data_IF_332858977293
#
_entry.id   IF_332858977293
#
_cell.length_a   1.000
_cell.length_b   1.000
_cell.length_c   1.000
_cell.angle_alpha   90.00
_cell.angle_beta   90.00
_cell.angle_gamma   90.00
#
_symmetry.space_group_name_H-M   'P 1'
#
loop_
_entity.id
_entity.type
_entity.pdbx_description
1 polymer ?
#
# COMPACT_ATOMS: atom_id res chain seq x y z
N UNK A 1 9.86 4.12 -8.07
CA UNK A 1 10.64 4.94 -6.95
C UNK A 1 11.84 4.50 -7.10
N UNK A 2 12.38 2.73 -7.07
CA UNK A 2 13.87 2.79 -7.27
C UNK A 2 14.31 2.97 -8.55
N UNK A 3 13.49 3.33 -9.73
CA UNK A 3 14.06 3.26 -11.27
C UNK A 3 12.82 3.95 -11.68
N UNK A 4 13.05 5.36 -12.30
CA UNK A 4 12.26 5.46 -13.26
C UNK A 4 11.45 5.20 -14.41
N UNK A 5 12.41 4.53 -15.35
CA UNK A 5 12.08 3.78 -16.54
C UNK A 5 11.45 2.28 -16.59
N UNK A 6 12.31 1.44 -15.49
CA UNK A 6 12.06 -0.22 -15.19
C UNK A 6 10.74 -0.66 -14.27
N UNK A 7 10.60 1.06 -13.24
CA UNK A 7 9.73 1.07 -12.27
C UNK A 7 8.37 0.54 -12.96
N UNK A 8 7.40 -0.23 -11.92
CA UNK A 8 6.24 -0.09 -12.26
C UNK A 8 5.50 1.07 -11.73
N UNK A 9 4.67 0.78 -12.37
CA UNK A 9 2.93 2.40 -12.32
C UNK A 9 2.20 1.52 -12.65
N UNK A 10 1.22 2.05 -11.40
CA UNK A 10 -0.62 1.74 -11.79
C UNK A 10 -1.01 3.40 -11.16
N UNK A 11 -1.10 4.16 -11.84
CA UNK A 11 -1.83 5.64 -12.33
C UNK A 11 -2.74 6.02 -13.49
N UNK A 12 -3.19 7.41 -13.12
CA UNK A 12 -4.11 7.87 -13.89
C UNK A 12 -3.51 8.86 -14.66
N UNK A 13 -3.32 8.70 -15.71
CA UNK A 13 -3.06 9.96 -16.73
C UNK A 13 -4.41 11.06 -17.39
N UNK A 14 -4.45 12.16 -17.49
CA UNK A 14 -5.16 13.15 -17.52
C UNK A 14 -4.36 13.76 -18.92
N UNK A 15 -5.45 13.67 -20.02
CA UNK A 15 -4.66 15.36 -20.80
C UNK A 15 -5.11 16.82 -20.76
N UNK A 16 -4.91 17.77 -20.85
CA UNK A 16 -5.17 19.05 -20.71
C UNK A 16 -5.29 19.70 -19.52
N UNK A 17 -5.76 20.55 -19.40
CA UNK A 17 -5.63 21.60 -18.20
C UNK A 17 -6.39 21.07 -17.09
N UNK A 18 -6.07 19.71 -16.26
CA UNK A 18 -6.92 19.53 -14.84
C UNK A 18 -6.15 19.92 -13.67
N UNK A 19 -7.08 20.05 -13.00
CA UNK A 19 -6.29 20.73 -11.31
C UNK A 19 -6.86 19.78 -11.11
N UNK A 20 -5.35 19.09 -9.97
CA UNK A 20 -5.16 17.66 -9.45
C UNK A 20 -4.94 18.21 -7.66
N UNK A 21 -5.80 17.58 -7.24
CA UNK A 21 -5.93 17.67 -5.72
C UNK A 21 -5.92 16.29 -4.83
N UNK A 22 -4.90 16.31 -3.97
CA UNK A 22 -5.15 15.15 -3.10
C UNK A 22 -4.86 15.20 -1.64
N UNK A 23 -5.65 14.53 -1.29
CA UNK A 23 -5.91 14.57 0.33
C UNK A 23 -6.15 13.45 1.10
N UNK A 24 -6.24 12.89 1.99
CA UNK A 24 -6.25 12.12 2.99
C UNK A 24 -8.42 12.33 3.52
N UNK A 25 -9.09 11.45 3.21
CA UNK A 25 -10.49 11.77 3.62
C UNK A 25 -10.18 11.41 4.94
N UNK A 26 -10.68 12.67 6.18
CA UNK A 26 -10.74 12.88 7.54
C UNK A 26 -10.46 11.91 7.88
N UNK A 27 -9.62 11.48 9.40
CA UNK A 27 -9.73 10.72 9.70
C UNK A 27 -9.35 9.48 9.74
N UNK A 28 -8.95 9.33 8.50
CA UNK A 28 -8.65 8.22 7.98
C UNK A 28 -7.06 7.65 7.22
N UNK A 29 -6.45 6.40 6.65
CA UNK A 29 -5.75 6.34 6.12
C UNK A 29 -5.76 5.94 4.25
N UNK A 30 -7.66 6.62 4.17
CA UNK A 30 -8.12 6.21 1.82
C UNK A 30 -7.47 8.09 2.33
N UNK A 31 -7.14 7.53 0.42
CA UNK A 31 -6.25 8.71 -0.33
C UNK A 31 -7.43 9.30 -1.23
N UNK A 32 -8.02 10.25 -1.33
CA UNK A 32 -8.44 11.15 -1.86
C UNK A 32 -8.06 11.74 -2.82
N UNK A 33 -8.07 11.95 -4.29
CA UNK A 33 -7.55 12.18 -5.46
C UNK A 33 -8.28 12.75 -6.37
N UNK A 34 -8.73 14.14 -6.27
CA UNK A 34 -9.55 15.04 -6.94
C UNK A 34 -8.96 15.27 -8.26
N UNK A 35 -9.53 15.12 -9.45
CA UNK A 35 -9.13 15.75 -10.77
C UNK A 35 -10.33 16.57 -11.63
N UNK A 36 -10.38 17.52 -11.64
CA UNK A 36 -11.16 18.91 -11.95
C UNK A 36 -10.71 19.87 -13.29
N UNK A 37 -11.49 19.47 -14.27
CA UNK A 37 -11.30 20.42 -15.35
C UNK A 37 -12.49 20.67 -16.01
N UNK A 38 -12.63 22.01 -17.02
CA UNK A 38 -13.83 22.42 -17.90
C UNK A 38 -14.33 20.86 -18.20
N UNK A 39 -13.86 20.34 -19.13
CA UNK A 39 -14.72 18.73 -19.20
C UNK A 39 -15.57 18.09 -18.57
N UNK A 40 -15.17 17.74 -16.97
CA UNK A 40 -16.05 17.48 -15.69
C UNK A 40 -15.14 17.26 -14.95
N UNK A 41 -15.17 16.28 -14.45
CA UNK A 41 -15.13 16.03 -12.58
C UNK A 41 -14.73 14.55 -11.98
N UNK A 42 -14.05 14.21 -11.24
CA UNK A 42 -14.05 12.35 -10.50
C UNK A 42 -13.09 12.95 -9.46
N UNK A 43 -13.40 11.58 -8.67
CA UNK A 43 -12.57 11.55 -7.82
C UNK A 43 -11.91 9.76 -7.34
N UNK A 44 -10.42 9.91 -7.20
CA UNK A 44 -10.15 8.39 -6.88
C UNK A 44 -10.45 8.36 -5.69
N UNK A 45 -10.60 6.97 -4.76
CA UNK A 45 -10.53 7.10 -3.23
C UNK A 45 -9.85 5.57 -3.40
N UNK A 46 -8.67 6.01 -3.34
CA UNK A 46 -7.71 4.65 -3.08
C UNK A 46 -7.14 4.09 -1.23
N UNK A 47 -7.51 2.90 -1.07
CA UNK A 47 -7.64 2.46 -0.20
C UNK A 47 -7.26 0.47 -0.16
N UNK A 48 -6.54 0.13 1.08
CA UNK A 48 -6.42 -1.14 1.20
C UNK A 48 -7.40 -1.38 2.17
N UNK A 49 -8.21 -2.26 1.95
CA UNK A 49 -9.53 -3.01 3.05
C UNK A 49 -9.17 -3.02 4.20
N UNK A 50 -9.33 -2.89 5.22
CA UNK A 50 -9.46 -3.24 6.70
C UNK A 50 -11.02 -2.93 7.29
N UNK A 51 -11.00 -3.89 7.65
CA UNK A 51 -12.09 -4.39 9.04
C UNK A 51 -12.11 -5.51 10.50
N UNK A 52 -12.75 -5.66 11.12
CA UNK A 52 -13.28 -6.56 11.72
C UNK A 52 -13.77 -7.88 11.24
N UNK A 53 -13.16 -9.09 10.76
CA UNK A 53 -13.87 -10.20 10.07
C UNK A 53 -15.09 -10.36 11.02
N UNK A 54 -16.07 -11.37 10.49
CA UNK A 54 -17.50 -11.56 11.16
C UNK A 54 -17.16 -12.60 12.12
N UNK A 55 -16.28 -13.26 12.41
CA UNK A 55 -16.09 -14.47 13.69
C UNK A 55 -15.36 -13.31 15.05
N UNK A 56 -15.14 -12.11 14.74
CA UNK A 56 -14.64 -11.16 15.44
C UNK A 56 -13.22 -11.58 16.30
N UNK A 57 -12.98 -12.67 15.51
CA UNK A 57 -11.50 -13.20 15.94
C UNK A 57 -10.57 -12.66 15.43
N UNK A 58 -10.36 -11.83 14.08
CA UNK A 58 -9.70 -11.51 13.13
C UNK A 58 -9.93 -10.22 12.39
N UNK A 59 -9.00 -9.25 11.78
CA UNK A 59 -8.98 -8.44 11.33
C UNK A 59 -9.18 -9.01 9.49
N UNK A 60 -9.93 -8.65 8.74
CA UNK A 60 -9.59 -8.73 7.37
C UNK A 60 -8.60 -7.63 6.85
N UNK A 61 -7.47 -8.26 6.34
CA UNK A 61 -6.76 -7.29 5.68
C UNK A 61 -6.26 -7.65 4.97
N UNK A 62 -6.93 -8.17 3.83
CA UNK A 62 -5.92 -8.83 1.96
C UNK A 62 -4.99 -7.44 1.32
N UNK A 63 -4.04 -8.46 0.83
CA UNK A 63 -3.12 -7.66 -0.04
C UNK A 63 -3.84 -7.49 -1.47
N UNK A 64 -4.79 -6.23 -1.14
CA UNK A 64 -5.54 -5.49 -2.05
C UNK A 64 -5.49 -4.27 -2.23
N UNK A 65 -5.56 -3.74 -3.18
CA UNK A 65 -5.78 -2.07 -3.55
C UNK A 65 -7.07 -1.71 -4.38
N UNK A 66 -7.57 -1.15 -4.09
CA UNK A 66 -8.73 -0.94 -4.32
C UNK A 66 -8.53 0.94 -4.69
N UNK A 67 -9.03 1.42 -6.10
CA UNK A 67 -9.10 2.67 -6.55
C UNK A 67 -10.71 2.64 -7.24
N UNK A 68 -11.66 3.24 -6.01
CA UNK A 68 -13.01 3.60 -6.28
C UNK A 68 -13.07 5.40 -7.07
N UNK A 69 -13.10 4.79 -8.17
CA UNK A 69 -13.48 6.08 -9.13
C UNK A 69 -14.92 6.60 -9.28
N UNK A 70 -14.90 7.79 -8.08
CA UNK A 70 -16.47 8.04 -7.85
C UNK A 70 -16.83 9.44 -8.83
N UNK A 71 -17.43 9.02 -9.85
CA UNK A 71 -17.62 10.07 -10.91
C UNK A 71 -18.89 11.52 -10.76
N UNK A 72 -18.25 12.59 -10.42
CA UNK A 72 -18.98 13.76 -10.01
C UNK A 72 -19.90 14.53 -10.92
N UNK A 73 -19.67 15.06 -12.21
CA UNK A 73 -19.96 15.63 -13.03
C UNK A 73 -19.23 15.43 -14.49
N UNK A 74 -19.59 16.00 -15.99
CA UNK A 74 -19.48 15.95 -17.08
C UNK A 74 -18.82 14.92 -18.00
N UNK A 75 -18.13 14.73 -18.64
CA UNK A 75 -17.06 13.69 -19.06
C UNK A 75 -15.89 13.74 -19.25
N UNK A 76 -15.47 13.28 -18.02
CA UNK A 76 -13.70 13.80 -17.78
C UNK A 76 -13.36 12.17 -18.55
N UNK A 77 -11.93 12.34 -18.98
CA UNK A 77 -11.43 11.96 -19.73
C UNK A 77 -9.73 11.19 -19.27
N UNK A 78 -9.45 10.09 -18.59
CA UNK A 78 -8.07 9.82 -18.54
C UNK A 78 -7.82 8.15 -19.31
N UNK A 79 -6.22 8.09 -18.85
CA UNK A 79 -5.88 6.88 -19.41
C UNK A 79 -5.36 6.27 -18.19
N UNK A 80 -5.76 4.94 -18.10
CA UNK A 80 -4.63 4.27 -16.79
C UNK A 80 -3.66 3.48 -17.48
N UNK A 81 -2.73 4.28 -16.71
CA UNK A 81 -1.12 3.96 -16.65
C UNK A 81 -0.70 2.29 -15.84
N UNK A 82 -1.26 1.50 -16.34
CA UNK A 82 -1.05 -0.01 -15.71
C UNK A 82 0.59 -0.96 -16.49
N UNK A 83 1.15 -0.28 -15.43
CA UNK A 83 2.56 -0.74 -15.70
C UNK A 83 3.17 -2.10 -14.81
N UNK A 84 2.93 -2.79 -14.43
CA UNK A 84 3.29 -3.71 -13.30
C UNK A 84 5.15 -4.05 -13.62
N UNK A 85 5.77 -4.01 -12.05
CA UNK A 85 7.59 -4.06 -12.44
C UNK A 85 7.65 -5.43 -11.48
N UNK A 86 7.09 -6.75 -11.54
CA UNK A 86 6.71 -7.52 -10.68
C UNK A 86 8.47 -8.13 -10.26
N UNK A 87 8.78 -8.43 -9.40
CA UNK A 87 10.31 -8.95 -8.81
C UNK A 87 11.30 -7.82 -9.20
N UNK A 88 10.89 -6.50 -8.57
CA UNK A 88 11.96 -5.57 -8.80
C UNK A 88 12.80 -5.40 -10.48
N UNK A 89 11.77 -5.32 -11.38
CA UNK A 89 11.50 -5.52 -12.73
C UNK A 89 13.02 -6.14 -13.42
N UNK A 90 13.26 -7.47 -12.39
CA UNK A 90 13.82 -8.61 -12.96
C UNK A 90 13.37 -9.57 -13.85
N UNK A 91 13.89 -9.38 -15.19
CA UNK A 91 13.34 -10.12 -17.00
C UNK A 91 11.92 -9.51 -16.93
N UNK A 92 11.51 -10.72 -18.21
CA UNK A 92 10.07 -9.98 -18.68
C UNK A 92 8.77 -9.93 -18.01
N UNK A 93 8.04 -9.43 -18.03
CA UNK A 93 6.63 -9.01 -17.43
C UNK A 93 5.54 -10.03 -18.93
N UNK A 94 5.13 -10.86 -18.21
CA UNK A 94 3.93 -11.46 -18.92
C UNK A 94 2.70 -10.96 -18.95
N UNK A 95 1.75 -10.47 -19.74
CA UNK A 95 0.61 -9.76 -19.07
C UNK A 95 -0.88 -10.39 -19.66
N UNK A 96 -1.75 -11.55 -19.11
CA UNK A 96 -2.40 -12.33 -19.90
C UNK A 96 -3.87 -11.70 -19.14
N UNK A 97 -4.77 -11.35 -20.34
CA UNK A 97 -5.84 -10.83 -20.16
C UNK A 97 -6.98 -12.04 -20.46
N UNK A 98 -7.76 -11.92 -18.96
CA UNK A 98 -8.93 -12.80 -19.15
C UNK A 98 -10.07 -12.00 -19.30
N UNK A 99 -11.60 -12.28 -19.28
CA UNK A 99 -12.71 -11.83 -19.72
C UNK A 99 -12.94 -10.89 -18.00
N UNK A 100 -11.68 -11.17 -17.01
CA UNK A 100 -12.28 -11.38 -15.17
C UNK A 100 -11.07 -10.19 -15.10
N UNK A 101 -10.18 -10.42 -15.33
CA UNK A 101 -8.82 -10.41 -14.91
C UNK A 101 -7.43 -9.80 -15.64
N UNK A 102 -6.71 -8.78 -15.66
CA UNK A 102 -5.55 -8.63 -16.22
C UNK A 102 -4.38 -9.55 -15.02
N UNK A 103 -4.08 -10.86 -15.41
CA UNK A 103 -2.90 -11.10 -14.46
C UNK A 103 -1.14 -10.77 -14.96
N UNK A 104 -0.95 -10.38 -14.29
CA UNK A 104 0.64 -10.09 -14.46
C UNK A 104 1.93 -10.98 -13.39
N UNK A 105 3.24 -11.58 -14.01
CA UNK A 105 3.98 -12.29 -13.37
C UNK A 105 5.63 -11.79 -14.05
N UNK A 106 6.23 -12.44 -13.36
CA UNK A 106 7.76 -12.64 -14.14
C UNK A 106 8.02 -13.80 -14.69
N UNK A 107 8.83 -13.71 -15.73
CA UNK A 107 8.32 -14.51 -16.51
C UNK A 107 9.70 -16.10 -16.33
N UNK A 108 10.16 -15.27 -15.22
CA UNK A 108 11.42 -16.80 -14.37
C UNK A 108 10.57 -16.90 -13.33
N UNK A 109 10.16 -16.17 -12.56
CA UNK A 109 9.76 -16.42 -11.56
C UNK A 109 8.51 -15.87 -11.25
N UNK A 110 7.55 -17.13 -11.66
CA UNK A 110 5.89 -16.78 -11.19
C UNK A 110 5.22 -16.54 -9.79
N UNK A 111 6.33 -16.88 -8.68
CA UNK A 111 5.74 -16.20 -7.41
C UNK A 111 4.95 -15.18 -6.77
N UNK A 112 5.03 -14.22 -7.34
CA UNK A 112 4.56 -12.79 -7.25
C UNK A 112 3.95 -12.66 -8.49
N UNK A 113 2.32 -12.86 -8.20
CA UNK A 113 1.10 -12.88 -8.90
C UNK A 113 0.51 -11.45 -8.84
N UNK A 114 0.32 -10.58 -10.04
CA UNK A 114 -1.00 -9.46 -9.44
C UNK A 114 -2.27 -9.84 -10.42
N UNK A 115 -2.93 -9.60 -10.15
CA UNK A 115 -4.49 -9.63 -11.03
C UNK A 115 -5.08 -8.28 -10.51
N UNK A 116 -5.34 -7.59 -11.70
CA UNK A 116 -6.14 -6.36 -11.55
C UNK A 116 -7.67 -6.60 -12.57
N UNK A 117 -8.14 -6.50 -11.68
CA UNK A 117 -9.89 -6.21 -11.76
C UNK A 117 -10.57 -5.35 -12.72
N UNK A 118 -11.60 -4.94 -13.07
CA UNK A 118 -11.88 -3.58 -13.46
C UNK A 118 -13.34 -3.95 -13.85
N UNK A 119 -14.35 -2.41 -13.41
CA UNK A 119 -15.39 -2.70 -14.23
C UNK A 119 -15.41 -1.56 -14.98
N UNK A 120 -13.91 -1.18 -15.46
CA UNK A 120 -13.27 -0.81 -17.23
C UNK A 120 -12.81 -1.93 -18.07
N UNK A 121 -13.46 -1.50 -19.47
CA UNK A 121 -12.77 -2.15 -20.06
C UNK A 121 -11.43 -2.81 -20.06
N UNK A 122 -10.97 -4.19 -19.81
CA UNK A 122 -9.96 -4.53 -19.47
C UNK A 122 -8.54 -4.17 -20.94
N UNK A 123 -9.07 -4.70 -21.45
CA UNK A 123 -8.63 -4.25 -23.24
C UNK A 123 -7.98 -3.19 -23.06
N UNK A 124 -8.76 -2.27 -23.27
CA UNK A 124 -8.76 -0.83 -23.05
C UNK A 124 -7.59 -0.10 -21.97
N UNK A 125 -7.42 -0.26 -20.42
CA UNK A 125 -6.46 -0.68 -20.30
C UNK A 125 -4.83 -1.10 -20.32
N UNK A 126 -5.32 -2.36 -20.88
CA UNK A 126 -3.82 -2.76 -21.48
C UNK A 126 -3.28 -1.74 -22.79
N UNK A 127 -4.58 -1.39 -23.54
CA UNK A 127 -3.94 -0.79 -24.68
C UNK A 127 -3.80 0.91 -24.75
N UNK A 128 -4.04 1.07 -23.02
CA UNK A 128 -4.21 2.48 -22.77
C UNK A 128 -4.79 3.56 -23.09
N UNK A 129 -5.95 3.19 -23.70
CA UNK A 129 -6.80 3.67 -24.57
C UNK A 129 -7.22 4.80 -23.93
N UNK A 130 -7.84 6.44 -24.11
CA UNK A 130 -8.76 7.43 -23.53
C UNK A 130 -10.34 6.61 -23.25
N UNK A 131 -10.17 6.64 -21.67
CA UNK A 131 -11.54 6.47 -21.04
C UNK A 131 -12.35 7.26 -20.74
N UNK A 132 -14.00 7.51 -21.00
CA UNK A 132 -14.70 8.82 -20.81
C UNK A 132 -15.72 8.09 -19.67
N UNK A 133 -15.37 9.55 -18.54
CA UNK A 133 -15.84 8.63 -17.26
C UNK A 133 -17.61 9.26 -17.44
N UNK A 134 -18.71 8.39 -17.25
CA UNK A 134 -19.82 8.49 -17.42
C UNK A 134 -20.62 7.99 -15.90
N UNK A 135 -20.41 7.34 -15.06
CA UNK A 135 -20.58 6.80 -14.09
C UNK A 135 -19.86 6.39 -12.96
N UNK A 136 -19.84 6.12 -11.83
CA UNK A 136 -18.87 5.53 -10.69
C UNK A 136 -18.19 4.12 -11.35
N UNK A 137 -16.88 3.88 -11.38
CA UNK A 137 -16.24 2.64 -11.59
C UNK A 137 -15.30 2.34 -10.62
N UNK A 138 -14.45 1.09 -10.70
CA UNK A 138 -13.69 0.49 -10.06
C UNK A 138 -12.06 0.06 -11.04
N UNK A 139 -11.06 0.11 -9.84
CA UNK A 139 -10.45 -0.86 -10.25
C UNK A 139 -9.51 -1.77 -8.53
N UNK A 140 -9.49 -2.84 -8.87
CA UNK A 140 -9.07 -3.74 -7.87
C UNK A 140 -7.88 -4.35 -8.36
N UNK A 141 -6.50 -3.80 -7.58
CA UNK A 141 -5.24 -4.83 -7.73
C UNK A 141 -5.11 -6.08 -6.42
N UNK A 142 -5.04 -7.14 -7.20
CA UNK A 142 -4.95 -7.97 -5.30
C UNK A 142 -3.43 -8.80 -6.03
N UNK A 143 -3.35 -8.95 -5.03
CA UNK A 143 -1.35 -9.49 -4.79
C UNK A 143 -1.32 -11.21 -4.43
N UNK A 144 -0.76 -11.96 -5.53
CA UNK A 144 -0.98 -13.52 -5.33
C UNK A 144 -2.58 -14.11 -5.05
N UNK A 145 -3.06 -13.53 -4.55
CA UNK A 145 -4.85 -14.38 -4.66
C UNK A 145 -5.40 -13.84 -5.66
N UNK A 146 -6.24 -14.69 -6.50
CA UNK A 146 -7.35 -14.54 -6.90
C UNK A 146 -8.56 -14.21 -6.32
N UNK A 147 -9.41 -13.29 -6.64
CA UNK A 147 -10.68 -12.80 -5.84
C UNK A 147 -11.60 -13.20 -6.69
N UNK A 148 -12.80 -13.70 -6.20
CA UNK A 148 -14.02 -13.80 -6.90
C UNK A 148 -14.25 -12.36 -7.81
N UNK A 149 -14.88 -12.00 -8.54
CA UNK A 149 -15.13 -10.78 -9.34
C UNK A 149 -16.32 -10.13 -8.57
N UNK A 150 -15.90 -8.60 -8.26
CA UNK A 150 -16.95 -7.74 -7.49
C UNK A 150 -17.70 -6.30 -8.64
N UNK A 151 -18.67 -6.39 -8.33
CA UNK A 151 -19.37 -5.40 -9.12
C UNK A 151 -19.13 -3.92 -7.94
N UNK A 152 -19.62 -2.78 -8.68
CA UNK A 152 -19.61 -1.72 -8.00
C UNK A 152 -20.23 -1.38 -6.62
N UNK A 153 -21.34 -2.53 -6.83
CA UNK A 153 -22.07 -2.38 -5.31
C UNK A 153 -21.36 -3.10 -4.30
N UNK A 154 -20.64 -3.87 -4.40
CA UNK A 154 -19.67 -4.93 -3.10
C UNK A 154 -18.75 -3.54 -3.33
N UNK A 155 -17.88 -2.94 -4.46
CA UNK A 155 -16.82 -2.38 -4.14
C UNK A 155 -17.06 -1.21 -2.96
N UNK A 156 -18.37 -0.53 -2.65
CA UNK A 156 -18.47 0.21 -2.02
C UNK A 156 -19.13 -0.26 -0.58
N UNK A 157 -19.16 -1.33 -0.85
CA UNK A 157 -19.56 -1.99 0.64
C UNK A 157 -18.29 -2.23 1.03
N UNK A 158 -17.00 -2.45 0.53
CA UNK A 158 -15.63 -2.64 1.14
C UNK A 158 -15.26 -1.20 0.99
N UNK A 159 -15.12 -0.42 0.66
CA UNK A 159 -15.22 1.46 0.78
C UNK A 159 -15.81 2.06 2.54
N UNK A 160 -16.93 1.94 2.65
CA UNK A 160 -17.66 2.00 3.70
C UNK A 160 -17.47 1.18 4.64
N UNK A 161 -16.85 -0.44 4.90
CA UNK A 161 -16.57 -1.12 6.09
C UNK A 161 -15.13 -0.46 6.34
N UNK A 162 -13.87 -0.10 5.52
CA UNK A 162 -12.53 0.49 5.75
C UNK A 162 -13.41 1.65 6.39
N UNK A 163 -14.04 2.12 5.96
CA UNK A 163 -14.12 4.26 5.90
C UNK A 163 -14.54 3.85 7.86
N UNK A 164 -15.50 3.30 7.77
CA UNK A 164 -15.91 2.88 9.44
C UNK A 164 -14.69 2.37 10.18
N UNK A 165 -13.67 1.38 9.74
CA UNK A 165 -12.79 1.19 10.85
C UNK A 165 -11.95 1.74 11.22
N UNK A 166 -11.57 2.85 10.28
CA UNK A 166 -10.67 4.43 10.44
C UNK A 166 -11.28 5.32 11.16
N UNK A 167 -12.47 5.65 10.89
CA UNK A 167 -13.20 6.05 11.94
C UNK A 167 -13.48 5.79 13.27
N UNK A 168 -13.86 4.17 13.88
CA UNK A 168 -13.67 3.88 14.80
C UNK A 168 -12.51 3.55 15.42
N UNK A 169 -11.23 3.93 15.01
CA UNK A 169 -10.05 3.57 15.22
C UNK A 169 -9.38 4.77 15.78
N UNK A 170 -9.71 6.15 14.74
CA UNK A 170 -9.17 7.46 15.55
C UNK A 170 -10.07 8.49 16.76
N UNK A 171 -11.51 7.17 16.33
CA UNK A 171 -12.15 8.02 17.80
C UNK A 171 -11.88 7.49 19.54
N UNK A 172 -11.14 6.49 19.22
CA UNK A 172 -10.62 5.99 20.57
C UNK A 172 -9.51 6.52 20.93
N UNK A 173 -8.94 7.24 20.04
CA UNK A 173 -7.36 8.04 20.33
C UNK A 173 -7.72 9.18 21.37
N UNK A 174 -7.20 9.36 22.19
CA UNK A 174 -6.84 10.85 23.37
C UNK A 174 -6.73 11.57 22.14
N UNK A 175 -8.05 13.16 22.87
CA UNK A 175 -8.16 14.19 21.81
C UNK A 175 -7.26 15.13 22.63
N UNK A 176 -6.76 16.14 22.08
CA UNK A 176 -5.59 17.03 22.15
C UNK A 176 -6.37 18.56 21.96
N UNK A 177 -5.88 19.27 22.75
CA UNK A 177 -6.38 21.08 22.35
C UNK A 177 -5.47 21.71 21.36
N UNK A 178 -4.40 20.90 21.36
CA UNK A 178 -3.25 21.56 20.32
C UNK A 178 -2.82 20.62 19.57
N UNK A 179 -2.37 20.81 18.24
CA UNK A 179 -1.90 20.25 17.40
C UNK A 179 -2.23 18.44 16.84
N UNK A 180 -3.92 18.48 17.51
CA UNK A 180 -4.41 17.32 17.49
C UNK A 180 -4.55 16.59 15.67
N UNK A 181 -4.89 17.81 14.69
CA UNK A 181 -4.60 16.59 13.16
C UNK A 181 -3.47 16.43 13.19
N UNK A 182 -2.55 17.10 13.37
CA UNK A 182 -1.42 16.74 13.45
C UNK A 182 -0.67 15.03 13.86
N UNK A 183 -1.19 15.09 15.14
CA UNK A 183 -0.88 13.96 16.19
C UNK A 183 -1.63 12.91 15.36
N UNK A 184 -3.28 13.04 15.52
CA UNK A 184 -4.21 11.84 14.96
C UNK A 184 -3.40 11.44 13.08
N UNK A 185 -2.95 12.28 12.77
CA UNK A 185 -1.89 11.84 11.22
C UNK A 185 -1.11 10.98 11.25
N UNK A 186 -0.10 11.50 12.27
CA UNK A 186 0.78 10.72 12.88
C UNK A 186 0.69 9.61 13.08
N UNK A 187 -0.12 9.32 13.92
CA UNK A 187 -0.66 7.99 14.66
C UNK A 187 -1.46 7.04 13.52
N UNK A 188 -2.16 7.54 12.33
CA UNK A 188 -2.25 7.07 11.41
C UNK A 188 -1.45 6.42 10.74
N UNK A 189 0.07 7.32 10.74
CA UNK A 189 1.22 6.48 9.68
C UNK A 189 1.53 5.46 10.54
N UNK A 190 1.83 5.49 11.80
CA UNK A 190 1.92 4.60 12.46
C UNK A 190 1.24 3.31 13.20
N UNK A 191 0.05 3.76 12.31
CA UNK A 191 -0.96 2.26 12.60
C UNK A 191 -0.56 1.67 11.10
N UNK A 192 -0.63 2.22 9.99
CA UNK A 192 0.27 1.76 8.66
C UNK A 192 1.41 0.97 8.87
N UNK A 193 2.45 1.25 9.79
CA UNK A 193 3.60 0.76 9.73
C UNK A 193 3.42 -0.72 10.68
N UNK A 194 2.44 -0.82 11.95
CA UNK A 194 2.02 -1.82 12.43
C UNK A 194 1.48 -2.97 11.95
N UNK A 195 1.94 -4.39 11.21
CA UNK A 195 1.65 -5.58 11.09
C UNK A 195 1.08 -6.40 12.14
N UNK A 196 -0.07 -7.30 11.23
CA UNK A 196 -1.23 -7.68 12.16
C UNK A 196 -0.71 -8.83 13.33
N UNK A 197 0.57 -9.13 13.41
CA UNK A 197 1.02 -9.66 14.31
C UNK A 197 1.60 -9.18 15.67
N UNK A 198 1.82 -7.91 15.58
CA UNK A 198 2.20 -6.65 16.29
C UNK A 198 3.65 -6.06 16.10
N UNK A 199 4.37 -6.87 14.57
CA UNK A 199 5.78 -6.30 14.49
C UNK A 199 5.34 -4.72 13.81
N UNK A 200 6.25 -3.54 13.89
CA UNK A 200 6.57 -2.51 13.57
C UNK A 200 6.93 -1.92 13.06
N UNK A 201 7.75 -2.05 11.17
CA UNK A 201 8.30 -1.50 10.46
C UNK A 201 8.95 0.05 10.70
N UNK A 202 10.30 -0.11 10.31
CA UNK A 202 10.66 1.25 10.50
C UNK A 202 10.38 2.29 9.88
N UNK A 203 10.32 1.52 8.30
CA UNK A 203 9.66 2.27 7.63
C UNK A 203 8.86 1.19 6.05
N UNK A 204 8.19 1.79 5.28
CA UNK A 204 7.62 1.31 4.59
C UNK A 204 8.74 1.40 2.74
N UNK A 205 9.60 2.08 3.02
CA UNK A 205 10.41 1.65 1.86
C UNK A 205 11.95 1.34 2.16
N UNK A 206 12.22 1.15 0.63
CA UNK A 206 13.63 0.34 0.11
C UNK A 206 14.11 1.07 0.07
N UNK A 207 15.67 1.93 -0.15
CA UNK A 207 16.50 2.36 -0.79
C UNK A 207 16.07 3.85 -0.99
N UNK A 208 15.53 4.03 -0.66
CA UNK A 208 15.36 5.88 -0.50
C UNK A 208 16.76 6.61 0.16
N UNK A 209 17.51 7.17 -0.25
CA UNK A 209 18.86 8.14 0.05
C UNK A 209 18.53 8.76 1.28
N UNK A 210 19.37 9.07 2.19
CA UNK A 210 19.56 9.81 3.06
C UNK A 210 19.89 11.14 2.57
N UNK A 211 20.52 11.62 1.73
CA UNK A 211 20.57 12.22 0.69
C UNK A 211 20.34 12.26 -0.86
N UNK A 212 19.66 12.58 -1.40
CA UNK A 212 20.32 12.05 -2.80
C UNK A 212 21.44 12.08 -3.94
N UNK A 213 21.69 11.22 -4.72
CA UNK A 213 23.22 11.08 -4.66
C UNK A 213 24.03 10.19 -3.54
N UNK A 214 23.40 10.20 -2.56
CA UNK A 214 24.75 9.75 -1.96
C UNK A 214 24.31 7.95 -1.46
N UNK A 215 25.47 7.07 -1.19
CA UNK A 215 25.69 5.77 -1.00
C UNK A 215 24.77 5.03 0.40
N UNK A 216 23.66 6.23 0.96
CA UNK A 216 23.32 5.70 2.20
C UNK A 216 21.47 5.22 2.07
N UNK A 217 22.01 4.26 1.13
CA UNK A 217 20.17 3.73 0.74
C UNK A 217 20.08 2.10 1.42
N UNK A 218 19.17 2.21 2.55
CA UNK A 218 19.13 1.38 3.27
C UNK A 218 17.25 0.59 3.44
N UNK A 219 17.66 -0.50 3.17
CA UNK A 219 16.26 -1.48 3.69
C UNK A 219 15.53 -1.21 4.78
N UNK A 220 14.44 -0.11 5.26
CA UNK A 220 13.50 0.40 6.47
C UNK A 220 12.39 -0.83 6.77
N UNK A 221 12.02 -1.95 5.86
CA UNK A 221 10.98 -3.01 5.92
C UNK A 221 11.19 -3.23 6.99
N UNK A 222 11.94 -3.18 8.27
CA UNK A 222 12.38 -4.73 8.67
C UNK A 222 11.45 -4.02 10.30
N UNK A 223 11.37 -4.86 11.43
CA UNK A 223 11.05 -4.65 12.80
C UNK A 223 12.01 -3.92 13.45
N UNK A 224 12.44 -2.96 13.82
CA UNK A 224 13.78 -2.67 14.31
C UNK A 224 13.11 -2.13 15.95
N UNK A 225 13.78 -3.20 16.93
CA UNK A 225 13.19 -3.30 18.09
C UNK A 225 13.35 -1.32 18.71
N UNK A 226 14.32 -0.43 18.79
CA UNK A 226 14.21 0.17 18.83
C UNK A 226 12.78 1.36 18.64
N UNK A 227 12.55 1.38 17.35
CA UNK A 227 11.47 2.35 16.33
C UNK A 227 10.66 1.75 16.76
N UNK A 228 10.05 0.65 16.86
CA UNK A 228 8.96 -0.14 17.23
C UNK A 228 8.58 -0.06 18.62
N UNK A 229 9.52 -0.19 19.77
CA UNK A 229 9.13 0.53 20.86
C UNK A 229 8.67 2.00 21.07
N UNK A 230 9.84 3.09 20.53
CA UNK A 230 9.22 3.97 20.47
C UNK A 230 7.25 4.33 19.94
N UNK A 231 7.43 3.60 19.09
CA UNK A 231 5.96 3.91 18.45
C UNK A 231 4.82 3.31 18.77
N UNK A 232 5.35 2.03 19.99
CA UNK A 232 4.18 1.76 20.75
C UNK A 232 4.27 1.78 21.55
N UNK A 233 4.85 2.63 22.43
CA UNK A 233 4.72 3.48 23.76
C UNK A 233 4.10 4.48 23.18
N UNK A 234 4.33 5.61 22.22
CA UNK A 234 3.52 6.26 21.67
C UNK A 234 2.19 6.07 21.46
N UNK A 235 1.98 5.03 20.57
CA UNK A 235 0.43 4.41 20.61
C UNK A 235 -0.57 4.10 22.07
N UNK A 236 0.30 3.81 23.17
CA UNK A 236 0.25 3.16 24.36
C UNK A 236 -0.39 4.38 25.20
N UNK A 237 0.32 5.69 25.10
CA UNK A 237 0.04 7.11 25.35
C UNK A 237 -1.13 7.47 25.47
N UNK A 238 -1.53 7.20 23.90
CA UNK A 238 -2.44 7.94 22.86
C UNK A 238 -4.10 7.58 23.18
N UNK A 239 -3.75 5.70 24.19
CA UNK A 239 -4.85 5.11 24.18
C UNK A 239 -5.16 3.51 23.92
N UNK A 240 -4.29 3.33 22.30
CA UNK A 240 -3.98 2.39 21.66
C UNK A 240 -3.28 1.44 21.98
N UNK A 241 -3.63 0.78 23.53
CA UNK A 241 -3.46 -0.18 24.50
C UNK A 241 -2.71 -1.67 23.45
N UNK A 242 -3.82 -2.29 22.82
CA UNK A 242 -3.97 -3.69 21.99
C UNK A 242 -3.13 -3.39 20.97
N UNK A 243 -2.17 -2.25 20.19
CA UNK A 243 -0.98 -2.23 19.59
C UNK A 243 0.26 -2.65 20.60
N UNK A 244 0.34 -2.42 22.06
CA UNK A 244 1.39 -2.79 22.98
C UNK A 244 0.98 -4.03 23.23
N UNK A 245 -0.23 -4.95 23.30
CA UNK A 245 -0.39 -5.99 23.86
C UNK A 245 0.49 -7.22 22.18
N UNK A 246 0.32 -6.62 21.55
CA UNK A 246 0.43 -7.63 20.05
C UNK A 246 1.80 -7.23 19.90
N UNK A 247 2.40 -6.04 19.82
CA UNK A 247 3.87 -6.15 19.90
C UNK A 247 4.39 -7.31 21.01
N UNK A 248 4.42 -7.52 22.42
CA UNK A 248 4.72 -8.15 23.17
C UNK A 248 4.30 -9.39 22.89
N UNK A 249 3.23 -9.81 22.10
CA UNK A 249 3.54 -11.46 22.02
C UNK A 249 4.08 -11.87 20.72
N UNK A 250 4.33 -10.49 19.80
CA UNK A 250 5.01 -10.85 18.86
C UNK A 250 6.77 -11.14 19.34
N UNK A 251 6.58 -10.16 20.44
CA UNK A 251 8.59 -10.15 20.86
C UNK A 251 8.36 -11.30 21.71
N UNK A 252 7.62 -11.84 22.31
CA UNK A 252 7.55 -13.47 23.22
C UNK A 252 7.34 -14.34 21.86
N UNK A 253 6.78 -14.49 21.21
CA UNK A 253 7.02 -15.40 19.87
C UNK A 253 8.41 -15.54 19.07
N UNK A 254 9.11 -14.31 18.92
CA UNK A 254 10.54 -13.84 18.50
C UNK A 254 11.51 -14.60 19.42
N UNK A 255 11.42 -14.57 20.56
CA UNK A 255 13.06 -14.42 21.69
C UNK A 255 12.60 -15.96 21.95
N UNK A 256 11.16 -16.34 22.28
CA UNK A 256 11.02 -17.72 23.00
C UNK A 256 12.35 -18.88 22.53
N UNK A 257 13.18 -18.71 21.52
CA UNK A 257 14.03 -20.27 21.22
C UNK A 257 15.33 -19.76 20.61
N UNK A 258 15.85 -18.35 21.56
CA UNK A 258 17.21 -18.08 21.47
C UNK A 258 18.06 -17.01 21.92
N UNK A 259 19.05 -17.56 22.50
CA UNK A 259 20.27 -16.91 23.14
C UNK A 259 20.53 -15.58 22.59
N UNK A 260 20.36 -15.70 20.93
CA UNK A 260 20.75 -14.17 20.55
C UNK A 260 20.03 -13.58 20.03
N UNK A 261 20.02 -12.04 20.84
CA UNK A 261 19.10 -11.00 20.54
C UNK A 261 19.68 -10.16 19.18
N UNK A 262 18.78 -10.17 18.51
CA UNK A 262 19.11 -8.77 16.88
C UNK A 262 18.64 -7.92 17.70
N UNK A 263 19.06 -6.58 17.11
CA UNK A 263 18.32 -5.45 16.79
C UNK A 263 17.26 -5.04 15.72
N UNK A 264 17.27 -6.21 14.82
CA UNK A 264 16.16 -5.73 14.24
C UNK A 264 15.39 -7.08 13.82
N UNK A 265 14.79 -7.22 13.46
CA UNK A 265 14.03 -8.87 12.88
C UNK A 265 12.74 -8.62 11.55
N UNK A 266 12.90 -9.58 10.70
CA UNK A 266 11.69 -9.34 9.60
C UNK A 266 10.04 -8.97 10.04
N UNK A 267 9.77 -9.00 9.38
CA UNK A 267 8.51 -8.85 9.89
C UNK A 267 7.15 -9.74 10.74
N UNK A 268 7.38 -11.03 10.11
CA UNK A 268 7.46 -12.44 10.53
C UNK A 268 8.14 -13.19 11.82
N UNK A 269 9.31 -12.37 12.38
CA UNK A 269 10.16 -12.51 12.86
C UNK A 269 11.81 -13.69 12.36
N UNK A 270 11.38 -13.26 10.92
CA UNK A 270 12.71 -14.02 10.84
C UNK A 270 14.14 -13.14 11.12
N UNK A 271 14.95 -14.06 11.31
CA UNK A 271 16.20 -13.99 11.80
C UNK A 271 17.32 -13.45 10.62
N UNK A 272 17.32 -14.49 9.75
CA UNK A 272 18.33 -14.42 8.80
C UNK A 272 17.45 -12.77 7.94
N UNK A 273 18.44 -11.79 7.58
CA UNK A 273 17.55 -10.22 7.01
C UNK A 273 18.87 -10.63 5.71
N UNK A 274 18.76 -10.87 5.11
CA UNK A 274 20.23 -11.20 3.78
C UNK A 274 19.50 -9.95 2.94
N UNK A 275 20.52 -9.13 2.25
CA UNK A 275 20.19 -7.77 2.21
C UNK A 275 20.71 -7.67 0.70
N UNK A 276 20.45 -7.60 -0.85
CA UNK A 276 20.95 -7.54 -1.73
C UNK A 276 21.13 -6.58 -2.72
N UNK A 277 22.38 -6.26 -3.03
CA UNK A 277 21.97 -5.11 -4.08
C UNK A 277 21.28 -5.25 -5.72
N UNK A 278 20.31 -4.79 -6.02
CA UNK A 278 19.78 -4.56 -6.88
C UNK A 278 20.38 -4.03 -8.49
N UNK A 279 21.85 -4.18 -9.04
CA UNK A 279 22.52 -3.24 -9.71
C UNK A 279 21.82 -2.72 -11.32
N UNK A 280 21.22 -3.42 -11.92
CA UNK A 280 20.08 -3.48 -12.42
C UNK A 280 19.21 -1.89 -12.06
N UNK A 281 18.95 -1.51 -11.57
CA UNK A 281 18.02 -0.55 -11.30
C UNK A 281 19.16 0.88 -11.10
N UNK A 282 18.71 2.25 -11.58
CA UNK A 282 19.32 3.62 -10.97
C UNK A 282 18.88 3.81 -9.96
N UNK A 283 18.32 3.49 -8.86
CA UNK A 283 18.16 4.05 -7.80
C UNK A 283 17.49 5.21 -7.39
N UNK A 284 16.53 5.56 -6.83
CA UNK A 284 15.88 6.89 -6.49
C UNK A 284 16.58 7.68 -6.79
N UNK A 285 16.10 8.54 -8.21
CA UNK A 285 17.16 9.98 -8.34
C UNK A 285 18.37 9.45 -8.96
N UNK A 286 18.27 8.81 -9.18
CA UNK A 286 19.82 7.90 -9.47
C UNK A 286 20.93 7.69 -8.76
N UNK A 287 20.80 7.38 -6.76
CA UNK A 287 21.04 7.26 -5.91
C UNK A 287 21.15 5.85 -6.12
N UNK A 288 22.56 5.45 -6.13
CA UNK A 288 23.25 3.54 -6.10
C UNK A 288 23.79 3.81 -4.84
N UNK A 289 24.35 2.62 -3.93
CA UNK A 289 23.12 1.47 -4.43
C UNK A 289 22.01 1.21 -3.88
N UNK A 290 21.45 0.13 -4.48
CA UNK A 290 19.52 -0.34 -4.16
C UNK A 290 19.77 -1.30 -3.99
N UNK A 291 20.13 -1.25 -2.26
CA UNK A 291 19.77 -2.41 -1.17
C UNK A 291 18.30 -3.06 -1.50
N UNK A 292 18.03 -4.23 -0.84
CA UNK A 292 16.48 -4.78 -1.11
C UNK A 292 17.21 -6.32 -0.45
N UNK A 293 15.72 -6.07 0.72
CA UNK A 293 15.75 -8.07 1.46
C UNK A 293 14.69 -8.56 0.57
N UNK A 294 14.88 -9.70 0.42
CA UNK A 294 13.96 -10.64 -0.38
C UNK A 294 13.20 -11.14 0.91
N UNK A 295 13.59 -10.92 2.22
CA UNK A 295 12.45 -12.20 2.91
C UNK A 295 11.19 -11.09 3.09
N UNK A 296 10.86 -10.06 2.52
CA UNK A 296 9.11 -9.40 2.53
C UNK A 296 9.09 -9.45 1.46
N UNK A 297 9.47 -9.90 0.53
CA UNK A 297 8.83 -10.49 -0.81
C UNK A 297 7.57 -10.87 -1.24
N UNK A 298 7.10 -11.79 0.14
CA UNK A 298 5.80 -12.26 0.82
C UNK A 298 4.87 -11.02 1.47
N UNK A 299 4.93 -9.99 1.05
CA UNK A 299 3.91 -9.16 1.55
C UNK A 299 2.66 -9.58 1.54
N UNK A 300 1.76 -10.16 2.96
CA UNK A 300 0.36 -10.50 2.52
C UNK A 300 -0.40 -9.67 2.17
#
# INVERSE_FOLDING_TARGET
>A
MLDREKGGAFGFEVSGDYRITQNYVPHTNILSTQFSSDEGEFVVLDYMPCYRSQDETGHYLPAELYRYIHWIKGKPRFKINYHPAPNYAQGQVILNITPQYIESYCSFDNKDRQYLYASLSLQDIKEKKEIILEKDEFLLLSYNEKVIPIDIEREKIEYCRTLVYWLNWTDRSKKYTLYNDVIERSLLVLKLMSYHNGAVLAALTTSLPEAVGEVRNWDYRFCWLRDASMSIETMFQIGHTGAAKRFMKFIQSTFVSKHDYQIMYGIRGEHQLTEVILDHLSGYKNSKPVPVSYTHLTLP
#
